data_IF_361648844422
#
_entry.id   IF_361648844422
#
_cell.length_a   1.000
_cell.length_b   1.000
_cell.length_c   1.000
_cell.angle_alpha   90.00
_cell.angle_beta   90.00
_cell.angle_gamma   90.00
#
_symmetry.space_group_name_H-M   'P 1'
#
loop_
_entity.id
_entity.type
_entity.pdbx_description
1 polymer ?
#
# COMPACT_ATOMS: atom_id res chain seq x y z
N UNK A 1 45.60 28.36 -17.23
CA UNK A 1 44.50 27.49 -16.38
C UNK A 1 43.74 28.48 -16.02
N UNK A 2 42.23 28.10 -16.54
CA UNK A 2 40.72 28.48 -16.09
C UNK A 2 40.01 27.16 -16.72
N UNK A 3 39.13 26.96 -16.24
CA UNK A 3 38.33 26.04 -16.76
C UNK A 3 36.97 26.08 -17.30
N UNK A 4 36.09 25.57 -17.85
CA UNK A 4 34.95 25.76 -18.48
C UNK A 4 33.76 25.73 -17.39
N UNK A 5 32.68 26.43 -17.87
CA UNK A 5 31.30 26.82 -17.48
C UNK A 5 30.78 25.15 -17.26
N UNK A 6 30.31 24.81 -15.99
CA UNK A 6 29.72 23.82 -15.43
C UNK A 6 27.71 24.34 -15.72
N UNK A 7 27.19 23.79 -16.72
CA UNK A 7 25.53 23.79 -16.76
C UNK A 7 24.92 23.31 -15.14
N UNK A 8 24.77 24.01 -14.13
CA UNK A 8 23.32 23.73 -13.35
C UNK A 8 22.34 23.31 -13.51
N UNK A 9 21.90 22.08 -14.56
CA UNK A 9 20.33 21.30 -14.31
C UNK A 9 20.58 20.79 -13.01
N UNK A 10 19.66 21.67 -12.36
CA UNK A 10 18.89 21.21 -11.08
C UNK A 10 17.94 20.58 -11.26
N UNK A 11 18.32 19.26 -11.06
CA UNK A 11 17.51 17.93 -10.84
C UNK A 11 16.86 18.22 -9.66
N UNK A 12 15.51 18.12 -9.95
CA UNK A 12 14.31 18.18 -8.79
C UNK A 12 14.31 16.88 -8.44
N UNK A 13 14.92 16.15 -7.83
CA UNK A 13 14.42 14.92 -7.36
C UNK A 13 14.01 15.79 -5.93
N UNK A 14 12.80 15.18 -5.55
CA UNK A 14 11.73 15.81 -4.92
C UNK A 14 12.24 15.15 -3.15
N UNK A 15 13.07 16.10 -2.57
CA UNK A 15 13.21 15.63 -1.10
C UNK A 15 12.14 16.40 -0.62
N UNK A 16 11.70 14.93 0.45
CA UNK A 16 10.46 15.65 1.29
C UNK A 16 10.96 15.98 2.18
N UNK A 17 10.14 17.15 2.39
CA UNK A 17 11.15 17.80 3.97
C UNK A 17 10.45 17.10 4.80
N UNK A 18 11.45 16.99 5.83
CA UNK A 18 11.23 15.85 6.86
C UNK A 18 10.18 16.60 7.99
N UNK A 19 9.87 17.84 7.91
CA UNK A 19 9.06 18.32 8.72
C UNK A 19 7.41 18.04 8.22
N UNK A 20 7.12 17.62 7.00
CA UNK A 20 5.58 17.63 6.46
C UNK A 20 5.21 16.44 7.42
N UNK A 21 6.11 15.24 7.22
CA UNK A 21 5.06 13.89 8.10
C UNK A 21 5.15 14.27 9.87
N UNK A 22 6.08 14.88 10.27
CA UNK A 22 5.76 15.15 11.80
C UNK A 22 4.39 16.71 12.01
N UNK A 23 3.97 17.18 10.87
CA UNK A 23 2.62 18.36 11.01
C UNK A 23 1.35 17.69 11.91
N UNK A 24 1.12 18.09 12.69
CA UNK A 24 -0.20 17.43 13.15
C UNK A 24 -1.29 17.35 12.14
N UNK A 25 -1.68 18.15 11.54
CA UNK A 25 -2.97 18.08 10.72
C UNK A 25 -2.32 16.69 9.75
N UNK A 26 -1.10 16.42 9.06
CA UNK A 26 -0.76 15.25 8.55
C UNK A 26 -0.86 14.22 9.50
N UNK A 27 -0.46 14.37 10.71
CA UNK A 27 -0.65 13.20 11.96
C UNK A 27 -2.39 12.65 11.76
N UNK A 28 -3.16 13.89 12.07
CA UNK A 28 -4.38 13.71 11.89
C UNK A 28 -5.37 13.08 11.11
N UNK A 29 -4.81 13.58 10.05
CA UNK A 29 -5.40 13.56 8.59
C UNK A 29 -4.53 11.70 8.17
N UNK A 30 -3.60 11.05 8.60
CA UNK A 30 -3.20 9.74 8.67
C UNK A 30 -3.66 8.83 9.54
N UNK A 31 -4.46 9.37 10.92
CA UNK A 31 -5.34 8.42 11.66
C UNK A 31 -6.35 8.59 11.35
N UNK A 32 -7.45 9.50 10.38
CA UNK A 32 -8.84 9.56 9.98
C UNK A 32 -8.81 8.57 8.47
N UNK A 33 -7.66 8.35 7.68
CA UNK A 33 -7.37 7.32 6.91
C UNK A 33 -6.93 6.21 7.39
N UNK A 34 -6.65 5.63 8.07
CA UNK A 34 -6.57 4.68 9.01
C UNK A 34 -7.77 3.85 9.63
N UNK A 35 -8.50 4.84 10.10
CA UNK A 35 -9.88 5.23 10.63
C UNK A 35 -10.88 4.49 9.86
N UNK A 36 -10.66 5.05 8.62
CA UNK A 36 -11.58 4.47 7.42
C UNK A 36 -11.38 3.81 6.49
N UNK A 37 -10.00 3.07 6.05
CA UNK A 37 -9.37 2.16 6.11
C UNK A 37 -10.14 0.71 6.98
N UNK A 38 -9.99 1.01 7.53
CA UNK A 38 -10.39 -0.09 9.07
C UNK A 38 -12.05 -0.67 9.05
N UNK A 39 -12.56 0.15 9.28
CA UNK A 39 -14.15 0.71 8.69
C UNK A 39 -14.93 -0.39 7.77
N UNK A 40 -14.07 -0.16 6.79
CA UNK A 40 -14.82 -0.18 5.24
C UNK A 40 -13.84 -1.53 5.01
N UNK A 41 -12.52 -1.69 5.63
CA UNK A 41 -12.22 -3.38 5.91
C UNK A 41 -13.30 -4.40 7.15
N UNK A 42 -13.75 -3.86 7.94
CA UNK A 42 -14.91 -4.12 8.80
C UNK A 42 -16.22 -4.85 8.06
N UNK A 43 -16.62 -4.02 6.88
CA UNK A 43 -17.74 -4.20 6.43
C UNK A 43 -17.81 -4.72 5.19
N UNK A 44 -16.67 -5.01 4.84
CA UNK A 44 -15.93 -5.73 3.69
C UNK A 44 -15.66 -7.19 3.91
N UNK A 45 -15.44 -7.49 5.34
CA UNK A 45 -14.90 -8.54 6.18
C UNK A 45 -15.75 -9.90 4.96
N UNK A 46 -17.00 -9.63 5.38
CA UNK A 46 -17.49 -11.18 4.66
C UNK A 46 -17.33 -11.61 3.66
N UNK A 47 -16.78 -10.32 2.43
CA UNK A 47 -17.01 -11.08 1.16
C UNK A 47 -15.18 -11.51 0.62
N UNK A 48 -14.47 -10.41 1.40
CA UNK A 48 -13.52 -10.87 1.10
C UNK A 48 -12.22 -11.17 1.91
N UNK A 49 -12.87 -12.29 3.07
CA UNK A 49 -11.71 -12.85 4.12
C UNK A 49 -11.87 -13.86 3.35
N UNK A 50 -11.91 -15.01 2.51
CA UNK A 50 -11.78 -15.55 1.77
C UNK A 50 -10.76 -15.73 1.06
N UNK A 51 -9.93 -14.61 0.43
CA UNK A 51 -9.11 -13.97 -0.07
C UNK A 51 -7.95 -14.09 0.91
N UNK A 52 -8.01 -13.59 2.52
CA UNK A 52 -6.99 -13.86 3.19
C UNK A 52 -6.94 -15.19 3.44
N UNK A 53 -7.80 -15.76 3.97
CA UNK A 53 -7.93 -17.49 4.15
C UNK A 53 -7.09 -18.16 3.22
N UNK A 54 -6.71 -17.85 2.09
CA UNK A 54 -6.04 -18.58 0.79
C UNK A 54 -4.45 -18.18 1.09
N UNK A 55 -4.36 -16.40 1.44
CA UNK A 55 -2.85 -16.15 1.42
C UNK A 55 -2.22 -16.88 3.06
N UNK A 56 -3.20 -17.19 3.96
CA UNK A 56 -2.86 -17.30 5.34
C UNK A 56 -2.11 -19.09 5.38
N UNK A 57 -3.48 -19.70 4.47
CA UNK A 57 -3.01 -21.06 3.69
C UNK A 57 -1.46 -21.37 2.34
N UNK A 58 -1.59 -20.60 2.03
CA UNK A 58 -0.74 -20.38 1.00
C UNK A 58 1.09 -20.15 2.01
N UNK A 59 0.71 -19.37 2.90
CA UNK A 59 2.09 -19.14 3.11
C UNK A 59 2.29 -19.80 4.56
N UNK A 60 1.28 -21.17 5.00
CA UNK A 60 1.33 -22.08 5.96
C UNK A 60 2.13 -22.88 5.21
N UNK A 61 1.94 -22.99 3.67
CA UNK A 61 2.23 -24.42 3.27
C UNK A 61 2.93 -24.14 2.84
N UNK A 62 4.04 -23.14 2.40
CA UNK A 62 5.15 -22.28 1.67
C UNK A 62 4.68 -22.83 0.11
N UNK A 63 3.32 -22.48 -0.20
CA UNK A 63 2.87 -22.07 -1.97
C UNK A 63 3.18 -21.08 -2.36
N UNK A 64 4.36 -21.12 -2.97
CA UNK A 64 5.23 -20.06 -3.88
C UNK A 64 4.23 -19.69 -5.15
N UNK A 65 3.37 -20.23 -5.66
CA UNK A 65 2.69 -19.87 -6.57
C UNK A 65 1.27 -19.51 -6.18
N UNK A 66 0.86 -20.06 -5.51
CA UNK A 66 -0.33 -19.26 -4.76
C UNK A 66 0.04 -17.70 -4.17
N UNK A 67 1.51 -17.90 -4.09
CA UNK A 67 1.87 -16.47 -3.22
C UNK A 67 2.05 -15.63 -5.02
N UNK A 68 2.13 -16.10 -5.96
CA UNK A 68 2.84 -15.04 -7.27
C UNK A 68 1.85 -14.79 -7.71
N UNK A 69 0.46 -15.50 -7.46
CA UNK A 69 -0.52 -14.52 -8.23
C UNK A 69 -1.41 -13.89 -7.27
N UNK A 70 -0.65 -13.17 -6.57
CA UNK A 70 -1.07 -11.97 -5.52
C UNK A 70 -1.01 -10.55 -6.29
N UNK A 71 -1.80 -9.70 -6.03
CA UNK A 71 -1.40 -8.25 -6.65
C UNK A 71 -0.31 -7.97 -6.30
N UNK A 72 -0.13 -7.03 -7.81
CA UNK A 72 1.48 -6.67 -8.06
C UNK A 72 1.24 -5.33 -6.66
N UNK A 73 -0.04 -4.30 -6.91
CA UNK A 73 -0.16 -3.59 -6.15
C UNK A 73 -0.07 -3.51 -4.88
N UNK A 74 1.24 -3.95 -4.26
CA UNK A 74 1.82 -4.71 -2.88
C UNK A 74 2.06 -4.08 -1.76
N UNK A 75 1.80 -2.76 -1.93
CA UNK A 75 2.15 -2.22 -0.86
C UNK A 75 0.60 -0.94 -0.89
N UNK A 76 -0.13 -1.00 0.40
CA UNK A 76 -0.37 0.12 0.59
C UNK A 76 0.60 0.60 1.30
N UNK A 77 0.85 2.10 1.54
CA UNK A 77 1.46 2.82 2.64
C UNK A 77 1.98 1.94 3.47
N UNK A 78 2.75 1.88 4.62
CA UNK A 78 2.75 0.82 6.20
C UNK A 78 3.20 -0.51 5.15
N UNK A 79 3.80 -1.23 4.28
CA UNK A 79 4.01 -2.43 4.01
C UNK A 79 2.77 -3.49 3.89
N UNK A 80 1.93 -3.35 3.41
CA UNK A 80 0.61 -4.05 3.32
C UNK A 80 0.21 -4.69 2.18
N UNK A 81 0.60 -6.52 2.41
CA UNK A 81 0.30 -7.20 1.41
C UNK A 81 -1.07 -7.02 0.75
N UNK A 82 -1.39 -7.05 -0.24
CA UNK A 82 -2.83 -6.92 -0.76
C UNK A 82 -2.86 -8.59 -1.24
N UNK A 83 -4.03 -9.19 -0.45
CA UNK A 83 -4.30 -10.86 -0.80
C UNK A 83 -5.42 -11.35 -1.67
N UNK A 84 -5.29 -10.02 -2.64
CA UNK A 84 -6.64 -10.39 -4.02
C UNK A 84 -5.97 -10.63 -4.88
N UNK A 85 -6.55 -11.67 -6.25
CA UNK A 85 -5.33 -12.00 -7.20
C UNK A 85 -5.20 -10.70 -8.22
N UNK A 86 -3.93 -11.00 -9.02
CA UNK A 86 -3.11 -9.96 -9.95
C UNK A 86 -4.39 -9.88 -10.31
N UNK A 87 -4.51 -8.33 -11.49
CA UNK A 87 -4.96 -7.64 -12.18
C UNK A 87 -6.07 -7.13 -11.61
N UNK A 88 -6.95 -7.31 -10.25
CA UNK A 88 -7.93 -7.14 -9.77
C UNK A 88 -8.38 -5.50 -9.33
N UNK A 89 -6.60 -4.96 -9.89
CA UNK A 89 -6.96 -3.48 -9.78
C UNK A 89 -7.08 -2.84 -10.83
N UNK A 90 -7.39 -3.26 -12.06
CA UNK A 90 -7.73 -2.68 -13.38
C UNK A 90 -9.15 -2.76 -13.56
N UNK A 91 -10.18 -3.44 -13.02
CA UNK A 91 -11.62 -3.40 -12.98
C UNK A 91 -11.79 -2.33 -11.33
N UNK A 92 -11.36 -2.02 -10.40
CA UNK A 92 -11.43 -1.14 -10.06
C UNK A 92 -12.94 -1.24 -8.71
N UNK A 93 -13.08 -2.54 -9.02
CA UNK A 93 -14.32 -2.80 -8.71
C UNK A 93 -14.33 -3.06 -6.83
N UNK A 94 -13.15 -3.93 -6.45
CA UNK A 94 -12.83 -4.15 -5.33
C UNK A 94 -11.61 -3.27 -4.59
N UNK A 95 -11.75 -2.65 -3.52
CA UNK A 95 -10.28 -2.11 -2.96
C UNK A 95 -9.30 -3.02 -2.95
N UNK A 96 -8.15 -2.73 -2.81
CA UNK A 96 -7.07 -3.83 -2.34
C UNK A 96 -7.76 -4.08 -0.50
N UNK A 97 -7.06 -5.29 -0.17
CA UNK A 97 -7.66 -5.60 1.17
C UNK A 97 -6.32 -6.49 1.70
N UNK A 98 -6.65 -6.80 2.80
CA UNK A 98 -5.35 -7.64 3.55
C UNK A 98 -5.36 -7.37 4.95
N UNK A 99 -4.33 -7.07 6.00
CA UNK A 99 -4.06 -6.91 7.61
C UNK A 99 -3.11 -5.70 7.78
N UNK A 100 -3.14 -4.95 8.80
CA UNK A 100 -2.50 -3.99 9.32
C UNK A 100 -1.54 -4.56 10.48
N UNK A 101 -0.91 -4.32 10.68
CA UNK A 101 0.14 -4.89 11.77
C UNK A 101 -0.13 -5.24 13.03
N UNK A 102 -1.37 -5.48 13.27
CA UNK A 102 -2.04 -6.20 14.45
C UNK A 102 -2.73 -6.95 14.04
N UNK A 103 -3.22 -7.02 12.84
CA UNK A 103 -4.02 -8.16 12.42
C UNK A 103 -5.50 -8.35 12.07
N UNK A 104 -5.78 -6.89 12.04
CA UNK A 104 -7.05 -6.04 11.47
C UNK A 104 -6.97 -6.07 10.31
N UNK A 105 -8.72 -6.59 9.51
CA UNK A 105 -8.73 -6.38 8.60
C UNK A 105 -8.61 -4.64 7.84
N UNK A 106 -8.58 -4.36 6.52
CA UNK A 106 -8.37 -3.31 5.89
C UNK A 106 -8.45 -3.21 4.70
N UNK A 107 -8.92 -2.19 4.34
CA UNK A 107 -9.55 -2.16 3.20
C UNK A 107 -8.81 -0.71 2.47
N UNK A 108 -8.35 -0.32 1.49
CA UNK A 108 -7.59 0.65 0.91
C UNK A 108 -7.65 1.02 -0.93
N UNK A 109 -8.06 1.98 -1.36
CA UNK A 109 -7.93 2.48 -2.73
C UNK A 109 -6.50 3.42 -2.99
N UNK A 110 -5.98 2.59 -4.30
CA UNK A 110 -4.50 3.25 -4.69
C UNK A 110 -3.59 2.76 -4.26
N UNK A 111 -2.66 2.99 -4.84
CA UNK A 111 -1.18 2.19 -5.21
C UNK A 111 -0.58 3.27 -3.80
N UNK A 112 1.00 2.50 -3.21
CA UNK A 112 1.53 3.17 -2.31
C UNK A 112 2.16 4.47 -2.70
N UNK A 113 2.57 5.39 -2.15
CA UNK A 113 3.05 6.53 -3.02
C UNK A 113 4.32 6.93 -3.11
N UNK A 114 5.35 5.22 -3.03
CA UNK A 114 6.26 5.00 -3.58
C UNK A 114 6.66 4.37 -5.45
N UNK A 115 5.12 4.12 -5.91
CA UNK A 115 4.74 3.89 -7.43
C UNK A 115 4.82 4.83 -8.43
N UNK A 116 5.72 6.09 -7.67
CA UNK A 116 6.17 7.10 -8.85
C UNK A 116 7.32 7.47 -8.99
#
# INVERSE_FOLDING_TARGET
MLQPGATRRTSNSGRQAPGVLGDPGVQAARERVEAAETELGLELRARLQPFQDRYDQAVAEGDADGLAGLCGGKHGRWGRICVLPDGHETSMEEPHWGRNSEGRPIAWVGSAPDDW
#
